data_IF_415808226389
#
_entry.id   IF_415808226389
#
_cell.length_a   1.000
_cell.length_b   1.000
_cell.length_c   1.000
_cell.angle_alpha   90.00
_cell.angle_beta   90.00
_cell.angle_gamma   90.00
#
_symmetry.space_group_name_H-M   'P 1'
#
loop_
_entity.id
_entity.type
_entity.pdbx_description
1 polymer ?
#
# COMPACT_ATOMS: atom_id res chain seq x y z
N UNK A 1 -10.17 -26.03 8.35
CA UNK A 1 -10.26 -24.14 7.60
C UNK A 1 -8.82 -24.15 8.77
N UNK A 2 -7.46 -23.66 8.37
CA UNK A 2 -6.45 -22.87 9.26
C UNK A 2 -6.58 -21.31 9.18
N UNK A 3 -6.65 -21.35 10.28
CA UNK A 3 -6.82 -19.75 10.72
C UNK A 3 -4.89 -19.52 11.01
N UNK A 4 -5.19 -18.55 9.73
CA UNK A 4 -3.37 -17.81 9.66
C UNK A 4 -3.46 -16.59 10.93
N UNK A 5 -2.71 -17.17 11.83
CA UNK A 5 -2.09 -15.91 12.79
C UNK A 5 -1.63 -14.69 12.07
N UNK A 6 -2.81 -13.38 12.57
CA UNK A 6 -2.14 -11.94 12.14
C UNK A 6 -0.88 -11.19 12.82
N UNK A 7 0.20 -10.77 11.85
CA UNK A 7 1.11 -10.10 12.33
C UNK A 7 0.95 -8.99 13.33
N UNK A 8 2.02 -9.14 14.22
CA UNK A 8 1.86 -8.00 15.37
C UNK A 8 2.75 -7.09 15.00
N UNK A 9 2.98 -5.73 15.11
CA UNK A 9 3.53 -4.90 15.25
C UNK A 9 3.96 -4.10 16.80
N UNK A 10 4.80 -4.21 17.17
CA UNK A 10 5.19 -4.00 18.77
C UNK A 10 4.47 -4.35 20.04
N UNK A 11 3.92 -5.64 19.92
CA UNK A 11 3.19 -6.32 20.97
C UNK A 11 1.42 -5.65 21.02
N UNK A 12 1.13 -4.87 19.48
CA UNK A 12 -0.25 -4.63 19.78
C UNK A 12 -0.77 -5.45 18.79
N UNK A 13 -1.79 -6.01 18.97
CA UNK A 13 -2.93 -6.71 18.38
C UNK A 13 -3.39 -5.77 17.26
N UNK A 14 -3.07 -5.53 15.72
CA UNK A 14 -3.79 -5.02 15.27
C UNK A 14 -5.31 -4.88 15.93
N UNK A 15 -6.11 -3.55 16.28
CA UNK A 15 -7.13 -3.98 16.48
C UNK A 15 -8.10 -3.05 15.34
N UNK A 16 -9.00 -4.38 14.79
CA UNK A 16 -9.40 -4.69 13.32
C UNK A 16 -10.92 -3.59 13.62
N UNK A 17 -11.39 -2.70 14.02
CA UNK A 17 -12.43 -2.22 14.02
C UNK A 17 -13.18 -1.78 12.75
N UNK A 18 -13.34 -2.75 11.93
CA UNK A 18 -14.13 -2.47 10.89
C UNK A 18 -14.46 -2.30 9.13
N UNK A 19 -13.59 -1.30 9.00
CA UNK A 19 -13.43 -0.85 7.85
C UNK A 19 -11.89 -1.50 7.40
N UNK A 20 -11.00 -1.69 8.16
CA UNK A 20 -9.90 -1.91 7.88
C UNK A 20 -9.84 -3.20 7.73
N UNK A 21 -10.37 -3.93 7.95
CA UNK A 21 -10.54 -4.98 8.16
C UNK A 21 -10.96 -6.41 7.09
N UNK A 22 -12.28 -5.49 6.18
CA UNK A 22 -12.81 -6.18 5.07
C UNK A 22 -12.16 -5.47 4.12
N UNK A 23 -11.20 -4.22 4.13
CA UNK A 23 -10.43 -3.81 3.22
C UNK A 23 -8.85 -4.92 3.34
N UNK A 24 -8.75 -5.11 4.18
CA UNK A 24 -7.31 -5.86 4.29
C UNK A 24 -7.35 -7.81 3.52
N UNK A 25 -8.37 -7.85 4.18
CA UNK A 25 -9.05 -8.86 3.64
C UNK A 25 -9.56 -9.19 2.17
N UNK A 26 -9.88 -8.14 1.43
CA UNK A 26 -10.58 -7.82 -0.16
C UNK A 26 -8.78 -7.80 -0.48
N UNK A 27 -7.70 -7.10 0.10
CA UNK A 27 -7.02 -6.61 -0.78
C UNK A 27 -5.74 -8.17 -0.46
N UNK A 28 -5.72 -8.83 0.40
CA UNK A 28 -4.97 -9.73 0.49
C UNK A 28 -5.76 -11.12 -0.11
N UNK A 29 -7.28 -11.34 -0.35
CA UNK A 29 -7.23 -12.05 -1.44
C UNK A 29 -6.99 -11.48 -3.09
N UNK A 30 -7.21 -10.72 -3.40
CA UNK A 30 -7.10 -10.28 -4.57
C UNK A 30 -5.45 -10.28 -4.71
N UNK A 31 -4.36 -9.77 -4.25
CA UNK A 31 -3.20 -10.29 -4.09
C UNK A 31 -2.96 -11.64 -4.57
N UNK A 32 -3.59 -12.86 -3.20
CA UNK A 32 -3.45 -13.86 -3.44
C UNK A 32 -3.63 -14.58 -4.63
N UNK A 33 -4.80 -14.20 -5.15
CA UNK A 33 -5.58 -14.92 -6.55
C UNK A 33 -4.85 -13.80 -7.87
N UNK A 34 -4.01 -12.89 -8.01
CA UNK A 34 -3.07 -12.69 -8.87
C UNK A 34 -1.27 -13.18 -8.80
N UNK A 35 -1.53 -13.84 -7.32
CA UNK A 35 -0.19 -14.71 -7.78
C UNK A 35 -0.87 -16.40 -8.29
N UNK A 36 0.19 -16.28 -9.55
CA UNK A 36 -0.50 -16.94 -10.46
C UNK A 36 -0.10 -18.99 -9.99
N UNK A 37 0.40 -19.20 -8.55
CA UNK A 37 0.81 -19.92 -7.91
C UNK A 37 0.19 -20.17 -6.77
N UNK A 38 -0.23 -21.90 -6.21
CA UNK A 38 -0.37 -21.88 -4.75
C UNK A 38 0.74 -21.09 -3.70
N UNK A 39 0.50 -20.35 -3.13
CA UNK A 39 1.78 -19.68 -2.40
C UNK A 39 2.43 -20.34 -1.55
N UNK A 40 3.95 -20.44 -1.42
CA UNK A 40 4.13 -20.83 -0.30
C UNK A 40 4.03 -20.86 1.09
N UNK A 41 4.65 -20.65 2.42
CA UNK A 41 4.29 -20.25 3.82
C UNK A 41 4.94 -18.96 3.68
N UNK A 42 5.96 -18.55 3.50
CA UNK A 42 6.92 -17.25 2.89
C UNK A 42 6.53 -16.71 2.24
N UNK A 43 5.76 -16.47 1.19
CA UNK A 43 5.25 -16.20 0.40
C UNK A 43 3.57 -15.63 1.18
N UNK A 44 2.85 -16.32 1.82
CA UNK A 44 1.85 -16.11 2.44
C UNK A 44 1.91 -15.20 3.77
N UNK A 45 3.10 -15.02 4.38
CA UNK A 45 3.85 -14.20 5.21
C UNK A 45 4.06 -12.68 4.57
N UNK A 46 4.07 -12.86 2.99
CA UNK A 46 4.66 -11.44 2.49
C UNK A 46 3.81 -11.16 1.75
N UNK A 47 2.68 -12.10 1.31
CA UNK A 47 1.14 -11.33 1.05
C UNK A 47 0.57 -10.64 2.16
N UNK A 48 0.62 -11.14 3.62
CA UNK A 48 -0.22 -10.39 4.36
C UNK A 48 0.80 -9.51 4.63
N UNK A 49 2.22 -9.02 4.79
CA UNK A 49 2.56 -8.15 4.82
C UNK A 49 2.46 -6.74 4.08
N UNK A 50 2.62 -7.36 2.48
CA UNK A 50 1.71 -6.35 1.68
C UNK A 50 0.37 -5.97 1.49
N UNK A 51 -0.30 -6.73 1.52
CA UNK A 51 -2.13 -6.33 2.03
C UNK A 51 -1.79 -4.92 3.35
N UNK A 52 -0.94 -5.42 4.09
CA UNK A 52 -0.74 -4.53 5.65
C UNK A 52 -0.77 -2.98 5.26
N UNK A 53 0.16 -3.14 3.93
CA UNK A 53 1.15 -1.78 4.13
C UNK A 53 0.22 -1.21 3.00
N UNK A 54 -0.56 -2.12 2.03
CA UNK A 54 -1.60 -1.38 1.39
C UNK A 54 -2.80 -1.08 1.86
N UNK A 55 -3.03 -1.54 2.78
CA UNK A 55 -3.85 -0.94 4.13
C UNK A 55 -3.96 0.36 4.74
N UNK A 56 -2.63 0.60 5.34
CA UNK A 56 -2.31 1.33 5.70
C UNK A 56 -1.84 2.60 5.04
N UNK A 57 -1.24 2.17 3.42
CA UNK A 57 -1.32 3.36 2.43
C UNK A 57 -2.84 3.42 2.07
N UNK A 58 -3.91 3.09 1.95
CA UNK A 58 -4.77 3.26 1.57
C UNK A 58 -5.91 4.43 2.59
N UNK A 59 -5.85 4.03 4.27
CA UNK A 59 -5.89 4.89 4.99
C UNK A 59 -5.76 6.63 5.04
N UNK A 60 -4.56 6.47 4.75
CA UNK A 60 -3.74 7.60 4.74
C UNK A 60 -3.69 8.31 3.31
N UNK A 61 -4.26 7.69 2.30
CA UNK A 61 -5.04 8.55 1.46
C UNK A 61 -6.43 9.06 1.26
N UNK A 62 -7.23 8.13 2.33
CA UNK A 62 -8.46 8.45 2.74
C UNK A 62 -8.49 10.02 3.44
N UNK A 63 -7.48 9.93 4.69
CA UNK A 63 -7.24 10.92 5.48
C UNK A 63 -6.97 12.35 4.37
N UNK A 64 -5.91 11.93 3.89
CA UNK A 64 -5.57 13.36 3.10
C UNK A 64 -6.74 13.70 1.78
N UNK A 65 -7.54 12.67 1.54
CA UNK A 65 -8.52 13.30 1.05
C UNK A 65 -9.81 13.66 1.31
N UNK A 66 -9.70 14.14 2.66
CA UNK A 66 -11.17 14.22 3.61
C UNK A 66 -10.32 15.39 4.17
N UNK A 67 -9.06 16.00 3.67
CA UNK A 67 -8.18 17.47 4.36
C UNK A 67 -7.65 17.02 5.33
N UNK A 68 -7.02 16.09 6.31
CA UNK A 68 -6.62 15.56 7.44
C UNK A 68 -5.15 15.71 7.23
N UNK A 69 -4.56 16.13 8.06
CA UNK A 69 -2.99 16.73 8.36
C UNK A 69 -2.87 14.65 8.37
N UNK A 70 -1.73 14.59 7.52
CA UNK A 70 -1.02 12.94 7.65
C UNK A 70 0.01 12.83 8.06
N UNK A 71 0.71 12.62 8.68
CA UNK A 71 2.54 12.12 8.52
C UNK A 71 3.22 11.55 7.55
N UNK A 72 3.74 12.49 7.17
CA UNK A 72 4.54 12.13 5.71
C UNK A 72 4.99 10.96 5.48
N UNK A 73 6.23 10.71 6.43
CA UNK A 73 7.08 10.09 6.76
C UNK A 73 6.74 8.75 6.83
N UNK A 74 6.17 8.21 7.79
CA UNK A 74 5.55 7.00 7.64
C UNK A 74 4.52 6.33 6.21
N UNK A 75 3.99 7.47 6.08
CA UNK A 75 3.24 7.51 4.52
C UNK A 75 4.52 6.87 3.62
N UNK A 76 5.51 7.70 3.25
CA UNK A 76 6.83 7.27 2.56
C UNK A 76 7.17 5.93 2.75
N UNK A 77 7.50 5.78 3.90
CA UNK A 77 8.10 4.41 4.61
C UNK A 77 7.19 3.21 4.02
N UNK A 78 6.07 3.13 4.52
CA UNK A 78 4.84 2.16 4.49
C UNK A 78 5.09 1.75 2.31
N UNK A 79 5.12 2.77 1.76
CA UNK A 79 4.76 2.62 0.08
C UNK A 79 6.25 2.14 -0.50
N UNK A 80 7.83 2.65 0.02
CA UNK A 80 8.42 2.10 -0.30
C UNK A 80 8.89 0.29 0.12
N UNK A 81 8.62 -0.11 1.49
CA UNK A 81 7.78 -1.87 1.72
C UNK A 81 7.22 -2.46 1.05
N UNK A 82 5.80 -1.60 0.95
CA UNK A 82 4.85 -2.30 0.07
C UNK A 82 5.65 -2.84 -1.52
N UNK A 83 6.58 -1.78 -2.21
CA UNK A 83 7.19 -1.96 -3.26
C UNK A 83 8.06 -3.02 -3.30
N UNK A 84 8.86 -3.18 -2.03
CA UNK A 84 10.20 -3.68 -1.90
C UNK A 84 9.39 -5.35 -1.66
N UNK A 85 8.38 -5.35 -1.17
CA UNK A 85 7.63 -6.62 -0.88
C UNK A 85 6.82 -6.90 -1.93
N UNK A 86 6.34 -6.49 -2.81
CA UNK A 86 5.51 -7.18 -4.22
C UNK A 86 6.08 -7.39 -5.03
N UNK A 87 7.77 -6.83 -5.62
CA UNK A 87 9.03 -6.44 -6.18
C UNK A 87 9.32 -8.05 -6.00
N UNK A 88 10.12 -8.44 -4.43
CA UNK A 88 9.98 -9.63 -4.02
C UNK A 88 9.10 -11.18 -4.40
N UNK A 89 7.63 -10.76 -4.37
CA UNK A 89 5.99 -11.79 -4.72
C UNK A 89 7.17 -11.74 -6.17
N UNK A 90 7.49 -11.01 -7.01
CA UNK A 90 7.08 -10.68 -8.36
C UNK A 90 6.09 -10.61 -9.20
N UNK A 91 5.24 -9.69 -8.12
CA UNK A 91 4.26 -8.86 -8.50
C UNK A 91 4.46 -7.98 -9.09
N UNK A 92 5.36 -6.84 -8.72
CA UNK A 92 5.91 -5.52 -9.32
C UNK A 92 7.07 -5.98 -10.11
N UNK A 93 7.50 -5.04 -11.48
CA UNK A 93 8.86 -4.99 -11.61
C UNK A 93 9.40 -3.80 -10.86
N UNK A 94 10.78 -4.37 -10.84
CA UNK A 94 11.67 -3.45 -9.62
C UNK A 94 11.45 -1.84 -10.63
N UNK A 95 11.27 -1.01 -9.67
CA UNK A 95 11.20 0.60 -10.52
C UNK A 95 12.62 0.48 -11.06
N UNK A 96 12.74 0.98 -12.28
CA UNK A 96 13.48 1.50 -13.00
C UNK A 96 14.20 2.75 -11.95
N UNK A 97 15.71 2.95 -12.27
CA UNK A 97 15.96 4.26 -11.59
C UNK A 97 15.60 5.35 -12.57
N UNK A 98 15.08 6.31 -11.81
CA UNK A 98 14.48 7.03 -12.78
C UNK A 98 15.43 8.19 -12.68
N UNK A 99 15.91 8.72 -13.45
CA UNK A 99 17.61 9.49 -13.66
C UNK A 99 16.33 10.94 -14.02
N UNK A 100 17.05 12.28 -14.08
CA UNK A 100 16.20 13.30 -13.90
C UNK A 100 16.51 13.74 -15.18
N UNK A 101 16.81 12.76 -16.49
CA UNK A 101 16.05 12.94 -17.54
C UNK A 101 14.77 12.15 -18.02
N UNK A 102 14.25 10.88 -16.68
CA UNK A 102 13.26 10.43 -16.97
C UNK A 102 12.21 10.87 -16.13
N UNK A 103 12.04 12.13 -15.63
CA UNK A 103 11.39 12.70 -15.04
C UNK A 103 10.24 13.36 -16.18
N UNK A 104 8.91 13.31 -16.74
CA UNK A 104 8.18 14.21 -17.37
C UNK A 104 7.70 15.25 -16.40
N UNK A 105 7.36 16.34 -17.14
CA UNK A 105 7.35 17.43 -16.15
C UNK A 105 5.50 17.19 -16.25
N UNK A 106 5.29 16.88 -14.97
CA UNK A 106 3.72 16.70 -13.78
C UNK A 106 3.46 15.30 -15.48
N UNK A 107 2.77 14.31 -14.14
CA UNK A 107 1.65 13.19 -14.52
C UNK A 107 0.52 13.72 -14.67
N UNK A 108 -0.81 13.56 -14.84
CA UNK A 108 -1.67 13.70 -15.16
C UNK A 108 -2.18 13.61 -13.36
N UNK A 109 -1.74 13.19 -12.43
CA UNK A 109 -2.46 13.40 -11.08
C UNK A 109 -1.77 14.62 -10.35
N UNK A 110 -0.60 14.39 -10.82
CA UNK A 110 0.25 15.82 -10.53
C UNK A 110 -0.71 17.03 -10.63
N UNK A 111 -0.53 17.16 -12.38
CA UNK A 111 -1.97 18.43 -12.71
C UNK A 111 -2.88 18.72 -12.28
N UNK A 112 -3.86 17.62 -11.83
CA UNK A 112 -4.74 17.39 -10.94
C UNK A 112 -4.89 18.15 -9.57
N UNK A 113 -3.99 17.69 -8.92
CA UNK A 113 -3.47 18.43 -7.82
C UNK A 113 -3.44 19.84 -7.84
N UNK A 114 -2.46 20.19 -8.77
CA UNK A 114 -2.48 21.53 -8.90
C UNK A 114 -3.54 22.22 -9.22
N UNK A 115 -4.23 21.80 -10.20
CA UNK A 115 -5.43 22.14 -10.49
C UNK A 115 -6.38 22.73 -9.30
N UNK A 116 -6.73 21.65 -8.45
CA UNK A 116 -6.98 21.58 -7.11
C UNK A 116 -6.76 22.88 -6.10
N UNK A 117 -5.86 23.22 -5.59
CA UNK A 117 -4.70 23.84 -5.54
C UNK A 117 -4.77 25.24 -5.83
N UNK A 118 -4.87 25.33 -7.45
CA UNK A 118 -4.86 26.86 -8.17
C UNK A 118 -6.28 27.41 -8.50
N UNK A 119 -7.60 26.70 -7.62
CA UNK A 119 -8.62 27.51 -7.92
C UNK A 119 -8.87 28.84 -6.59
N UNK A 120 -8.94 30.07 -6.86
CA UNK A 120 -8.86 30.32 -5.43
C UNK A 120 -10.49 30.08 -5.28
N UNK A 121 -11.10 30.12 -3.92
CA UNK A 121 -12.12 30.37 -3.35
C UNK A 121 -12.96 31.55 -3.57
#
# INVERSE_FOLDING_TARGET
>A
MTAVPLPSIDGQRLDLRRLNVQQFRTILQDLTSQLANQPTAAECIMLTQAATFATLCEKATFDMLNGKEIDQEPYRRNVAALNNVLTRLGMAKATRDITAKDRKPADDFGSALIELNATPQ
#
